data_IF_903682229868
#
_entry.id   IF_903682229868
#
_cell.length_a   1.000
_cell.length_b   1.000
_cell.length_c   1.000
_cell.angle_alpha   90.00
_cell.angle_beta   90.00
_cell.angle_gamma   90.00
#
_symmetry.space_group_name_H-M   'P 1'
#
loop_
_entity.id
_entity.type
_entity.pdbx_description
1 polymer ?
#
# COMPACT_ATOMS: atom_id res chain seq x y z
N UNK A 1 -12.26 29.35 14.48
CA UNK A 1 -12.81 29.43 12.80
C UNK A 1 -12.14 28.45 12.20
N UNK A 2 -12.57 27.53 11.25
CA UNK A 2 -11.73 26.23 9.97
C UNK A 2 -12.76 27.30 9.02
N UNK A 3 -12.26 27.17 8.03
CA UNK A 3 -12.78 27.26 6.74
C UNK A 3 -11.66 25.93 5.75
N UNK A 4 -12.84 25.35 5.10
CA UNK A 4 -12.32 24.41 4.22
C UNK A 4 -12.41 24.75 2.54
N UNK A 5 -12.09 24.91 1.49
CA UNK A 5 -11.69 25.12 0.81
C UNK A 5 -11.53 23.94 -0.24
N UNK A 6 -12.90 23.28 -0.73
CA UNK A 6 -12.72 21.95 -1.97
C UNK A 6 -12.01 22.70 -3.03
N UNK A 7 -12.16 21.91 -4.19
CA UNK A 7 -11.61 22.60 -5.95
C UNK A 7 -10.53 23.34 -5.55
N UNK A 8 -10.08 24.11 -4.11
CA UNK A 8 -8.49 24.83 -4.91
C UNK A 8 -7.65 23.99 -4.93
N UNK A 9 -6.59 24.04 -6.08
CA UNK A 9 -5.55 23.68 -6.47
C UNK A 9 -4.58 24.53 -6.31
N UNK A 10 -4.14 24.01 -5.27
CA UNK A 10 -2.41 25.27 -4.85
C UNK A 10 -1.40 24.54 -5.84
N UNK A 11 -1.44 25.87 -6.73
CA UNK A 11 -0.21 25.72 -7.82
C UNK A 11 1.45 26.30 -7.58
N UNK A 12 1.23 27.31 -6.47
CA UNK A 12 2.43 27.96 -5.91
C UNK A 12 2.10 28.72 -4.65
N UNK A 13 3.51 28.84 -4.29
CA UNK A 13 3.74 29.34 -2.86
C UNK A 13 4.14 31.14 -3.26
N UNK A 14 3.40 32.15 -2.54
CA UNK A 14 4.19 33.78 -2.67
C UNK A 14 4.76 33.71 -1.51
N UNK A 15 5.85 34.40 -2.06
CA UNK A 15 7.01 35.19 -1.20
C UNK A 15 7.54 36.63 -0.87
N UNK A 16 7.74 36.95 0.45
CA UNK A 16 8.03 38.69 0.35
C UNK A 16 9.39 38.75 0.88
N UNK A 17 10.45 39.20 0.64
CA UNK A 17 11.26 39.80 1.29
C UNK A 17 12.03 38.23 1.70
N UNK A 18 11.67 36.69 0.77
CA UNK A 18 12.29 35.62 0.91
C UNK A 18 11.67 34.87 1.79
N UNK A 19 10.84 35.19 2.62
CA UNK A 19 9.68 35.01 3.49
C UNK A 19 8.16 34.01 2.49
N UNK A 20 8.04 32.70 2.63
CA UNK A 20 6.43 32.30 2.41
C UNK A 20 5.58 33.05 3.20
N UNK A 21 4.34 33.62 2.38
CA UNK A 21 3.43 34.49 2.89
C UNK A 21 2.20 34.18 2.38
N UNK A 22 2.11 32.83 1.88
CA UNK A 22 0.95 32.73 0.94
C UNK A 22 0.69 31.50 0.17
N UNK A 23 0.02 31.29 -0.39
CA UNK A 23 -0.30 30.39 -1.82
C UNK A 23 -1.22 31.08 -2.75
N UNK A 24 -1.28 30.23 -4.08
CA UNK A 24 -1.83 30.98 -5.06
C UNK A 24 -2.06 29.61 -5.71
N UNK A 25 -3.21 29.69 -6.51
CA UNK A 25 -3.08 28.75 -6.96
C UNK A 25 -4.93 28.70 -8.12
N UNK A 26 -5.44 27.73 -8.50
CA UNK A 26 -6.51 27.55 -9.23
C UNK A 26 -7.71 26.94 -8.50
N UNK A 27 -8.53 27.80 -9.02
CA UNK A 27 -10.57 27.05 -8.71
C UNK A 27 -10.74 25.99 -9.70
N UNK A 28 -10.79 24.76 -9.30
CA UNK A 28 -11.87 23.89 -10.50
C UNK A 28 -13.16 23.94 -10.20
N UNK A 29 -14.07 23.67 -11.05
CA UNK A 29 -15.05 23.52 -11.83
C UNK A 29 -15.62 22.53 -10.33
N UNK A 30 -17.17 23.14 -9.99
CA UNK A 30 -17.42 22.23 -8.59
C UNK A 30 -17.99 20.68 -9.90
N UNK A 31 -17.86 19.79 -8.73
CA UNK A 31 -17.90 18.13 -9.12
C UNK A 31 -18.86 17.27 -7.39
N UNK A 32 -19.66 16.77 -8.37
CA UNK A 32 -20.62 15.96 -8.28
C UNK A 32 -19.85 14.56 -7.71
N UNK A 33 -18.58 14.33 -8.10
CA UNK A 33 -18.00 13.08 -7.63
C UNK A 33 -17.56 12.85 -6.66
N UNK A 34 -17.90 11.15 -6.17
CA UNK A 34 -17.71 10.76 -5.05
C UNK A 34 -16.47 10.88 -4.64
N UNK A 35 -15.76 10.73 -3.18
CA UNK A 35 -14.81 10.43 -2.81
C UNK A 35 -13.71 9.33 -2.76
N UNK A 36 -12.54 10.03 -4.08
CA UNK A 36 -11.26 9.62 -4.56
C UNK A 36 -11.66 9.26 -6.01
N UNK A 37 -12.95 9.15 -6.59
CA UNK A 37 -13.90 8.78 -7.98
C UNK A 37 -12.54 10.16 -8.38
N UNK A 38 -12.12 9.96 -10.11
CA UNK A 38 -11.81 11.26 -10.68
C UNK A 38 -12.38 12.22 -10.80
N UNK A 39 -12.06 13.89 -10.32
CA UNK A 39 -13.04 14.98 -10.72
C UNK A 39 -12.63 15.80 -11.82
N UNK A 40 -12.70 16.43 -12.64
CA UNK A 40 -13.09 17.40 -13.77
C UNK A 40 -11.92 17.95 -13.50
N UNK A 41 -10.99 18.32 -13.67
CA UNK A 41 -9.73 19.54 -13.63
C UNK A 41 -9.47 20.73 -14.10
N UNK A 42 -10.75 21.27 -14.55
CA UNK A 42 -10.94 22.29 -15.55
C UNK A 42 -11.18 23.38 -14.66
N UNK A 43 -10.32 24.37 -15.06
CA UNK A 43 -9.85 25.64 -14.22
C UNK A 43 -10.80 26.58 -14.60
N UNK A 44 -11.87 27.44 -13.32
CA UNK A 44 -12.91 28.17 -13.53
C UNK A 44 -12.66 29.54 -12.94
N UNK A 45 -11.51 29.59 -12.41
CA UNK A 45 -10.66 30.72 -11.71
C UNK A 45 -9.59 30.28 -11.17
N UNK A 46 -9.14 31.61 -10.12
CA UNK A 46 -7.54 31.54 -9.87
C UNK A 46 -7.92 32.19 -8.37
N UNK A 47 -7.29 31.88 -7.51
CA UNK A 47 -7.07 32.26 -5.75
C UNK A 47 -5.66 32.89 -5.16
N UNK A 48 -5.63 33.50 -4.62
CA UNK A 48 -4.69 34.08 -3.78
C UNK A 48 -4.73 33.92 -2.38
N UNK A 49 -3.95 33.02 -1.17
CA UNK A 49 -4.55 33.43 0.04
C UNK A 49 -3.08 33.81 0.64
N UNK A 50 -3.23 34.91 1.51
CA UNK A 50 -1.62 35.61 2.23
C UNK A 50 -2.10 35.04 3.80
N UNK A 51 -1.05 34.38 4.45
CA UNK A 51 -1.13 33.68 5.76
C UNK A 51 0.48 33.83 6.04
N UNK A 52 0.89 34.37 7.22
CA UNK A 52 1.89 33.90 8.10
C UNK A 52 2.43 32.92 7.98
N UNK A 53 2.19 31.82 7.88
CA UNK A 53 2.63 30.40 7.56
C UNK A 53 2.24 29.80 7.09
N UNK A 54 2.98 28.75 6.19
CA UNK A 54 1.94 27.43 5.77
C UNK A 54 2.53 26.37 5.43
N UNK A 55 1.45 25.55 5.94
CA UNK A 55 1.84 23.78 6.37
C UNK A 55 1.44 23.33 5.03
N UNK A 56 2.56 22.36 4.40
CA UNK A 56 2.31 21.26 3.36
C UNK A 56 2.29 19.95 4.04
N UNK A 57 0.68 19.56 3.50
CA UNK A 57 0.30 18.00 3.96
C UNK A 57 -0.62 17.44 2.93
N UNK A 58 0.29 17.51 1.52
CA UNK A 58 -0.36 16.73 0.59
C UNK A 58 -0.29 15.74 -0.08
N UNK A 59 0.31 14.90 0.98
CA UNK A 59 0.99 12.99 0.60
C UNK A 59 2.10 13.48 0.35
N UNK A 60 2.18 11.86 -0.61
CA UNK A 60 3.22 11.95 -1.18
C UNK A 60 3.27 11.43 -2.62
N UNK A 61 3.90 10.97 -3.85
CA UNK A 61 3.84 10.86 -4.84
C UNK A 61 3.22 9.18 -5.95
N UNK A 62 2.43 8.67 -4.59
CA UNK A 62 2.14 7.27 -5.37
C UNK A 62 1.47 7.04 -6.20
N UNK A 63 0.35 7.99 -6.50
CA UNK A 63 -0.31 8.24 -7.72
C UNK A 63 0.10 8.10 -8.97
N UNK A 64 1.37 8.93 -8.92
CA UNK A 64 2.42 9.34 -10.05
C UNK A 64 3.39 8.19 -10.55
N UNK A 65 2.96 7.48 -11.23
CA UNK A 65 3.62 6.26 -11.77
C UNK A 65 4.99 6.85 -12.55
N UNK A 66 4.49 8.01 -12.95
CA UNK A 66 6.38 8.62 -13.90
C UNK A 66 7.21 8.84 -12.62
N UNK A 67 6.87 9.81 -11.69
CA UNK A 67 7.78 10.43 -10.23
C UNK A 67 7.95 8.82 -9.47
N UNK A 68 7.61 7.93 -9.11
CA UNK A 68 7.34 6.63 -8.71
C UNK A 68 8.88 6.04 -9.62
N UNK A 69 8.63 5.39 -10.81
CA UNK A 69 9.78 5.41 -11.95
C UNK A 69 10.79 6.14 -11.59
N UNK A 70 11.04 7.67 -11.84
CA UNK A 70 12.68 8.21 -11.56
C UNK A 70 13.09 8.28 -10.22
N UNK A 71 11.96 8.25 -9.18
CA UNK A 71 12.90 7.88 -7.87
C UNK A 71 12.79 6.53 -7.64
N UNK A 72 12.72 5.20 -8.51
CA UNK A 72 12.94 4.37 -8.24
C UNK A 72 14.42 3.94 -7.64
N UNK A 73 14.16 2.78 -6.36
CA UNK A 73 15.21 2.83 -6.04
C UNK A 73 16.90 1.86 -6.51
N UNK A 74 17.67 1.92 -7.09
CA UNK A 74 18.50 1.19 -7.98
C UNK A 74 18.80 -0.04 -7.11
N UNK A 75 18.41 0.09 -6.71
CA UNK A 75 19.48 -1.29 -5.66
C UNK A 75 18.00 -2.15 -5.70
N UNK A 76 16.72 -1.97 -5.90
CA UNK A 76 15.85 -2.91 -6.57
C UNK A 76 15.97 -3.30 -8.08
N UNK A 77 16.52 -2.93 -8.67
CA UNK A 77 16.60 -3.03 -10.32
C UNK A 77 15.77 -2.26 -11.38
N UNK A 78 15.39 -2.22 -12.42
CA UNK A 78 14.52 -1.91 -12.74
C UNK A 78 13.19 -1.44 -12.50
N UNK A 79 12.29 -0.75 -12.59
CA UNK A 79 10.89 -0.17 -12.07
C UNK A 79 10.03 -1.71 -12.76
N UNK A 80 8.90 -1.82 -12.04
CA UNK A 80 7.96 -2.62 -12.44
C UNK A 80 7.37 -1.62 -14.10
N UNK A 81 7.38 -2.73 -14.76
CA UNK A 81 6.70 -2.18 -16.63
C UNK A 81 5.03 -2.22 -16.18
N UNK A 82 4.22 -3.02 -15.13
CA UNK A 82 3.22 -2.71 -14.45
C UNK A 82 3.33 -2.53 -13.19
N UNK A 83 2.05 -1.42 -12.41
CA UNK A 83 2.03 -1.11 -11.10
C UNK A 83 0.75 -0.56 -11.20
N UNK A 84 0.23 -0.73 -9.85
CA UNK A 84 -1.31 -0.46 -9.48
C UNK A 84 -1.07 0.70 -8.34
N UNK A 85 -1.83 1.33 -8.51
CA UNK A 85 -2.03 2.41 -7.38
C UNK A 85 -3.09 2.20 -6.37
N UNK A 86 -2.26 2.27 -5.28
CA UNK A 86 -3.05 1.81 -3.62
C UNK A 86 -3.60 3.47 -3.31
N UNK A 87 -3.16 4.81 -4.27
CA UNK A 87 -3.37 5.91 -3.36
C UNK A 87 -4.16 6.51 -4.48
N UNK A 88 -5.12 7.60 -4.36
CA UNK A 88 -5.62 8.40 -5.28
C UNK A 88 -5.06 8.88 -6.03
N UNK A 89 -5.71 9.40 -6.95
CA UNK A 89 -5.31 10.46 -8.06
C UNK A 89 -4.23 11.46 -7.56
N UNK A 90 -5.05 11.84 -6.43
CA UNK A 90 -4.41 13.25 -6.18
C UNK A 90 -3.10 13.39 -5.65
N UNK A 91 -2.97 11.83 -5.35
CA UNK A 91 -1.19 11.62 -4.16
C UNK A 91 -0.51 12.17 -5.18
N UNK A 92 -0.19 12.79 -6.19
CA UNK A 92 0.41 13.19 -7.56
C UNK A 92 2.07 13.81 -7.38
N UNK A 93 2.34 14.21 -5.94
CA UNK A 93 3.31 15.25 -5.09
C UNK A 93 3.77 16.41 -5.87
N UNK A 94 2.65 17.06 -6.35
CA UNK A 94 2.86 18.43 -7.24
C UNK A 94 3.07 19.61 -6.16
N UNK A 95 2.89 19.24 -5.31
CA UNK A 95 3.45 20.48 -4.14
C UNK A 95 5.03 19.99 -3.39
N UNK A 96 5.48 18.79 -3.68
CA UNK A 96 6.88 18.58 -3.38
C UNK A 96 7.73 19.43 -4.27
N UNK A 97 7.43 19.09 -5.66
CA UNK A 97 8.40 20.30 -6.67
C UNK A 97 7.79 21.92 -6.20
N UNK A 98 6.74 22.61 -5.66
CA UNK A 98 6.30 23.70 -5.68
C UNK A 98 6.88 24.16 -4.97
N UNK A 99 7.15 23.41 -3.33
CA UNK A 99 7.80 23.44 -1.88
C UNK A 99 9.16 23.38 -2.33
N UNK A 100 9.84 22.36 -3.26
CA UNK A 100 11.30 22.54 -3.58
C UNK A 100 11.71 24.42 -4.08
N UNK A 101 10.79 24.44 -4.90
CA UNK A 101 11.13 25.91 -6.01
C UNK A 101 10.98 27.08 -4.86
N UNK A 102 9.94 27.30 -3.54
CA UNK A 102 10.28 28.00 -2.45
C UNK A 102 11.54 28.31 -1.91
N UNK A 103 12.32 26.91 -2.14
CA UNK A 103 13.64 26.69 -1.33
C UNK A 103 13.61 25.55 -0.15
N UNK A 104 12.42 25.09 -0.50
CA UNK A 104 12.61 23.39 0.23
C UNK A 104 13.58 22.18 0.01
N UNK A 105 14.40 21.90 0.96
CA UNK A 105 14.76 20.40 0.33
C UNK A 105 14.27 19.47 0.45
N UNK A 106 14.11 18.34 -0.82
CA UNK A 106 13.94 17.36 -1.20
C UNK A 106 14.67 16.30 -0.82
N UNK A 107 14.61 15.39 -0.16
CA UNK A 107 15.64 13.93 0.78
C UNK A 107 15.08 12.37 0.58
N UNK A 108 16.02 12.01 0.48
CA UNK A 108 15.98 10.35 -0.08
C UNK A 108 14.58 10.15 -0.78
N UNK A 109 14.47 10.23 -1.80
CA UNK A 109 13.12 10.25 -3.02
C UNK A 109 13.48 8.74 -2.98
N UNK A 110 14.51 8.19 -3.17
CA UNK A 110 14.52 6.44 -3.16
C UNK A 110 14.30 5.30 -1.89
N UNK A 111 13.60 6.23 -1.15
CA UNK A 111 13.03 5.43 0.12
C UNK A 111 11.23 5.25 -0.51
N UNK A 112 11.17 4.12 -0.72
CA UNK A 112 9.66 4.00 -0.89
C UNK A 112 9.63 2.67 -0.09
N UNK A 113 7.86 2.85 -0.10
CA UNK A 113 7.22 1.60 0.64
C UNK A 113 6.11 1.13 -0.66
N UNK A 114 6.32 -0.13 -1.28
CA UNK A 114 5.50 -0.75 -2.13
C UNK A 114 4.90 -1.81 -1.45
N UNK A 115 3.77 -2.26 -1.65
CA UNK A 115 3.25 -3.82 -1.42
C UNK A 115 3.60 -4.96 -2.49
N UNK A 116 3.90 -5.97 -2.03
CA UNK A 116 4.04 -7.07 -3.38
C UNK A 116 2.47 -7.69 -3.10
N UNK A 117 1.55 -7.74 -2.67
CA UNK A 117 0.16 -8.48 -2.31
C UNK A 117 -0.73 -7.51 -3.26
N UNK A 118 -0.86 -6.92 -4.26
CA UNK A 118 -1.64 -6.02 -4.68
C UNK A 118 -2.65 -6.73 -5.44
N UNK A 119 -3.58 -6.19 -5.66
CA UNK A 119 -4.48 -6.82 -6.57
C UNK A 119 -5.28 -5.61 -7.41
N UNK A 120 -5.53 -5.51 -8.40
CA UNK A 120 -6.82 -5.27 -9.20
C UNK A 120 -7.99 -4.59 -8.88
N UNK A 121 -8.43 -3.59 -7.87
CA UNK A 121 -9.81 -3.47 -7.90
C UNK A 121 -10.93 -3.71 -8.77
N UNK A 122 -12.00 -4.61 -8.67
CA UNK A 122 -13.14 -5.11 -9.27
C UNK A 122 -13.80 -4.01 -9.73
N UNK A 123 -13.93 -2.96 -8.49
CA UNK A 123 -14.99 -1.50 -8.64
C UNK A 123 -13.99 -0.54 -8.45
N UNK A 124 -13.39 -0.47 -9.20
CA UNK A 124 -12.36 0.56 -9.17
C UNK A 124 -12.69 1.98 -8.60
N UNK A 125 -12.00 3.23 -7.80
CA UNK A 125 -12.91 4.58 -7.58
C UNK A 125 -11.48 5.66 -8.42
N UNK A 126 -10.48 5.36 -8.28
CA UNK A 126 -9.09 5.91 -9.14
C UNK A 126 -8.57 5.24 -10.39
N UNK A 127 -8.29 5.45 -11.21
CA UNK A 127 -7.30 5.02 -12.00
C UNK A 127 -5.90 3.80 -11.36
N UNK A 128 -5.86 2.71 -11.75
CA UNK A 128 -5.20 2.01 -11.61
C UNK A 128 -5.49 1.28 -10.11
N UNK A 129 -6.70 1.71 -9.52
CA UNK A 129 -6.94 1.13 -8.37
C UNK A 129 -6.62 -0.20 -7.66
N UNK A 130 -5.75 -0.36 -6.39
CA UNK A 130 -5.27 -1.16 -6.20
C UNK A 130 -5.69 -1.76 -4.93
N UNK A 131 -5.92 -3.05 -4.60
CA UNK A 131 -6.17 -3.00 -3.32
C UNK A 131 -4.67 -4.25 -3.04
N UNK A 132 -4.67 -3.87 -1.69
CA UNK A 132 -3.93 -4.76 -1.11
C UNK A 132 -4.53 -6.25 -0.30
N UNK A 133 -3.93 -7.25 -0.50
CA UNK A 133 -4.46 -8.53 0.46
C UNK A 133 -3.19 -8.21 1.43
N UNK A 134 -4.20 -8.46 2.78
CA UNK A 134 -3.46 -8.64 4.33
C UNK A 134 -3.59 -10.03 3.57
N UNK A 135 -2.48 -10.68 3.78
CA UNK A 135 -3.15 -12.10 4.23
C UNK A 135 -2.35 -12.47 5.45
N UNK A 136 -2.84 -13.85 6.24
CA UNK A 136 -1.85 -14.46 6.98
C UNK A 136 -1.03 -15.58 6.71
N UNK A 137 -0.30 -16.48 7.49
CA UNK A 137 1.05 -16.78 7.09
C UNK A 137 0.62 -18.20 5.81
N UNK A 138 -0.55 -18.81 5.88
CA UNK A 138 -0.98 -19.90 5.21
C UNK A 138 -0.68 -20.27 4.00
N UNK A 139 -1.12 -19.33 2.83
CA UNK A 139 -1.07 -19.00 1.58
C UNK A 139 0.15 -19.99 1.35
N UNK A 140 0.48 -20.42 -0.11
CA UNK A 140 1.94 -20.90 -0.40
C UNK A 140 2.49 -19.71 -1.55
N UNK A 141 3.17 -18.83 -1.43
CA UNK A 141 3.76 -18.03 -2.82
C UNK A 141 4.83 -18.26 -3.26
N UNK A 142 4.61 -17.57 -4.61
CA UNK A 142 5.57 -18.54 -5.91
C UNK A 142 5.52 -16.65 -6.63
N UNK A 143 6.72 -17.02 -7.17
CA UNK A 143 7.40 -16.01 -8.21
C UNK A 143 6.26 -16.29 -9.45
N UNK A 144 6.62 -15.61 -10.56
CA UNK A 144 6.02 -16.08 -11.85
C UNK A 144 6.24 -17.49 -12.32
N UNK A 145 6.96 -17.96 -12.29
CA UNK A 145 7.88 -19.59 -13.06
C UNK A 145 7.15 -20.18 -11.26
N UNK A 146 6.46 -20.28 -11.26
CA UNK A 146 5.77 -21.17 -9.94
C UNK A 146 7.20 -21.86 -8.77
N UNK A 147 8.00 -20.74 -8.45
CA UNK A 147 8.53 -20.99 -7.77
C UNK A 147 8.51 -20.22 -6.56
N UNK A 148 8.47 -21.25 -5.26
CA UNK A 148 8.06 -20.95 -3.68
C UNK A 148 9.26 -20.11 -3.34
N UNK A 149 8.22 -18.86 -2.93
CA UNK A 149 9.78 -17.61 -2.12
C UNK A 149 10.52 -17.98 -1.23
N UNK A 150 11.72 -17.93 -1.50
CA UNK A 150 12.53 -18.65 0.17
C UNK A 150 12.19 -18.06 1.34
N UNK A 151 13.07 -18.29 2.54
CA UNK A 151 12.60 -17.65 3.02
C UNK A 151 13.69 -16.39 3.81
N UNK A 152 12.81 -15.49 4.29
CA UNK A 152 11.82 -15.05 5.12
C UNK A 152 10.34 -14.70 4.45
N UNK A 153 10.77 -14.90 2.95
CA UNK A 153 9.64 -14.11 2.15
C UNK A 153 8.16 -14.89 2.00
N UNK A 154 7.70 -14.85 3.53
CA UNK A 154 5.87 -15.91 3.44
C UNK A 154 5.27 -14.66 3.76
N UNK A 155 4.06 -14.54 3.18
CA UNK A 155 2.60 -13.92 3.34
C UNK A 155 3.14 -13.28 4.60
N UNK A 156 2.92 -11.47 4.57
CA UNK A 156 3.06 -10.75 6.05
C UNK A 156 4.18 -10.65 6.61
N UNK A 157 5.69 -11.42 6.04
CA UNK A 157 6.61 -11.33 6.83
C UNK A 157 7.86 -9.75 6.27
N UNK A 158 7.91 -9.72 5.15
CA UNK A 158 9.55 -9.12 4.56
C UNK A 158 8.81 -8.01 3.84
N UNK A 159 8.13 -7.56 3.57
CA UNK A 159 7.48 -7.10 2.45
C UNK A 159 8.57 -6.53 1.25
N UNK A 160 9.58 -5.57 1.93
CA UNK A 160 10.48 -4.78 1.11
C UNK A 160 11.61 -5.72 0.51
N UNK A 161 12.39 -7.05 1.68
CA UNK A 161 12.61 -8.42 1.04
C UNK A 161 12.16 -9.12 -0.35
N UNK A 162 10.45 -9.09 0.03
CA UNK A 162 10.05 -9.80 -0.86
C UNK A 162 9.75 -9.33 -2.28
N UNK A 163 10.04 -7.73 -2.11
CA UNK A 163 9.91 -6.59 -3.57
C UNK A 163 11.07 -6.67 -4.27
N UNK A 164 12.28 -6.50 -3.27
CA UNK A 164 13.41 -6.87 -3.86
C UNK A 164 13.88 -8.09 -4.23
N UNK A 165 13.33 -9.48 -4.03
CA UNK A 165 13.32 -10.62 -4.51
C UNK A 165 12.93 -11.01 -5.72
N UNK A 166 11.04 -10.49 -5.86
CA UNK A 166 10.55 -10.51 -7.30
C UNK A 166 11.10 -9.24 -8.27
N UNK A 167 11.66 -8.68 -7.64
CA UNK A 167 12.39 -7.55 -9.11
C UNK A 167 13.14 -7.97 -9.67
N UNK A 168 14.03 -9.16 -8.72
CA UNK A 168 15.15 -10.13 -9.55
C UNK A 168 14.29 -10.95 -10.37
N UNK A 169 13.37 -11.57 -10.40
CA UNK A 169 12.90 -12.73 -11.27
C UNK A 169 12.49 -12.30 -12.86
N UNK A 170 12.75 -11.01 -13.11
CA UNK A 170 12.32 -10.22 -14.40
C UNK A 170 10.93 -10.12 -14.60
N UNK A 171 10.00 -10.53 -13.69
CA UNK A 171 8.45 -10.38 -13.99
C UNK A 171 7.98 -9.07 -13.60
N UNK A 172 7.05 -8.75 -13.23
CA UNK A 172 5.75 -7.94 -12.17
C UNK A 172 5.11 -8.46 -11.72
N UNK A 173 4.85 -9.74 -11.95
CA UNK A 173 3.82 -10.36 -11.26
C UNK A 173 4.21 -11.90 -10.50
N UNK A 174 3.98 -12.14 -9.41
CA UNK A 174 3.35 -12.94 -8.49
C UNK A 174 2.37 -14.18 -7.96
N UNK A 175 2.72 -15.30 -7.25
CA UNK A 175 1.39 -16.13 -6.77
C UNK A 175 1.37 -15.99 -5.93
N UNK A 176 -0.08 -16.36 -4.94
CA UNK A 176 -0.36 -16.79 -4.18
C UNK A 176 -1.24 -17.75 -4.66
N UNK A 177 -1.26 -19.27 -4.46
CA UNK A 177 -1.67 -20.58 -4.18
C UNK A 177 -2.09 -20.83 -2.79
N UNK A 178 -3.74 -20.83 -2.36
CA UNK A 178 -4.28 -21.21 -1.59
C UNK A 178 -5.80 -21.94 -1.34
N UNK A 179 -5.58 -22.54 -0.19
CA UNK A 179 -7.16 -23.73 -0.26
C UNK A 179 -8.32 -22.41 -0.20
N UNK A 180 -9.28 -22.58 -0.20
CA UNK A 180 -10.97 -21.63 -0.18
C UNK A 180 -10.74 -21.54 1.66
N UNK A 181 -10.45 -22.38 2.07
CA UNK A 181 -10.12 -22.19 3.63
C UNK A 181 -9.73 -21.57 4.39
N UNK A 182 -8.24 -20.98 3.71
CA UNK A 182 -7.21 -20.09 3.55
C UNK A 182 -8.18 -18.56 3.73
N UNK A 183 -8.18 -18.75 2.57
CA UNK A 183 -8.63 -17.24 1.76
C UNK A 183 -9.65 -16.71 2.66
N UNK A 184 -10.73 -17.57 2.48
CA UNK A 184 -12.10 -17.28 3.92
C UNK A 184 -11.66 -16.76 5.32
N UNK A 185 -10.34 -17.79 5.92
CA UNK A 185 -10.22 -17.26 6.81
C UNK A 185 -9.29 -16.05 6.67
N UNK A 186 -8.58 -15.86 6.30
CA UNK A 186 -6.96 -15.16 6.46
C UNK A 186 -7.40 -14.30 5.40
N UNK A 187 -7.59 -13.85 4.47
CA UNK A 187 -7.96 -12.68 3.69
C UNK A 187 -8.71 -11.34 3.81
N UNK A 188 -7.62 -10.56 4.28
CA UNK A 188 -8.22 -9.17 4.58
C UNK A 188 -8.00 -8.39 3.44
N UNK A 189 -9.25 -7.33 2.82
CA UNK A 189 -8.79 -6.50 1.84
C UNK A 189 -7.93 -5.01 2.38
N UNK A 190 -7.89 -3.87 2.15
CA UNK A 190 -7.43 -2.76 2.18
C UNK A 190 -8.29 -1.95 1.97
N UNK A 191 -8.51 -0.88 2.62
CA UNK A 191 -9.53 -0.41 1.68
C UNK A 191 -10.83 0.09 2.82
N UNK A 192 -11.15 1.47 3.12
CA UNK A 192 -12.62 1.92 3.93
C UNK A 192 -13.48 0.85 3.24
N UNK A 193 -13.77 0.98 2.39
CA UNK A 193 -14.78 0.32 1.43
C UNK A 193 -14.78 -0.89 1.53
N UNK A 194 -13.72 -1.64 1.83
CA UNK A 194 -13.86 -3.22 1.85
C UNK A 194 -13.92 -3.46 3.27
N UNK A 195 -13.97 -2.68 4.15
CA UNK A 195 -14.13 -2.96 5.73
C UNK A 195 -15.09 -1.76 6.32
N UNK A 196 -16.39 -2.07 6.18
CA UNK A 196 -17.35 -1.23 6.59
C UNK A 196 -18.48 -1.73 7.42
N UNK A 197 -17.71 -2.92 8.50
CA UNK A 197 -17.60 -2.96 9.84
C UNK A 197 -17.14 -2.22 10.50
N UNK A 198 -15.52 -1.91 10.44
CA UNK A 198 -14.64 -0.99 10.58
C UNK A 198 -15.01 0.67 11.03
N UNK A 199 -15.51 0.83 9.31
CA UNK A 199 -15.85 2.31 9.13
C UNK A 199 -17.47 2.22 9.91
N UNK A 200 -18.45 1.83 10.16
CA UNK A 200 -19.53 1.66 10.60
C UNK A 200 -18.92 1.92 12.23
N UNK A 201 -17.95 1.39 12.64
CA UNK A 201 -17.74 1.00 14.36
C UNK A 201 -18.70 0.36 15.28
N UNK A 202 -19.01 -1.11 14.54
CA UNK A 202 -19.70 -2.05 14.88
C UNK A 202 -19.40 -3.23 15.48
N UNK A 203 -19.06 -3.44 16.49
CA UNK A 203 -18.23 -4.55 17.46
C UNK A 203 -18.71 -5.73 17.02
N UNK A 204 -20.14 -5.16 16.62
CA UNK A 204 -21.49 -6.58 16.91
C UNK A 204 -21.03 -7.33 15.35
N UNK A 205 -20.39 -6.53 14.33
CA UNK A 205 -20.40 -6.95 12.68
C UNK A 205 -18.98 -7.35 12.91
N UNK A 206 -17.63 -6.89 13.51
CA UNK A 206 -16.86 -7.40 13.74
C UNK A 206 -16.92 -8.81 14.63
N UNK A 207 -17.37 -9.30 15.41
CA UNK A 207 -17.47 -10.43 15.79
C UNK A 207 -18.27 -11.42 15.00
N UNK A 208 -19.32 -11.02 14.36
CA UNK A 208 -20.21 -11.93 13.24
C UNK A 208 -19.02 -12.21 12.23
N UNK A 209 -18.26 -11.19 11.84
CA UNK A 209 -17.18 -11.99 10.96
C UNK A 209 -16.11 -13.17 11.13
N UNK A 210 -15.96 -12.81 12.35
CA UNK A 210 -14.88 -13.72 13.01
C UNK A 210 -15.56 -15.09 12.98
N UNK A 211 -17.30 -15.56 13.09
CA UNK A 211 -17.58 -16.31 12.86
C UNK A 211 -18.51 -16.96 11.67
N UNK A 212 -18.73 -15.85 10.74
CA UNK A 212 -19.20 -16.59 9.49
C UNK A 212 -18.00 -16.56 8.30
N UNK A 213 -18.75 -17.51 7.14
CA UNK A 213 -17.67 -18.26 6.45
C UNK A 213 -16.81 -16.87 5.26
N UNK A 214 -17.09 -17.02 4.18
CA UNK A 214 -16.06 -16.34 3.53
C UNK A 214 -16.31 -14.85 3.87
N UNK A 215 -15.81 -13.81 3.95
CA UNK A 215 -16.18 -12.50 4.30
C UNK A 215 -16.57 -12.12 2.96
N UNK A 216 -18.28 -10.83 2.42
CA UNK A 216 -18.73 -10.61 1.46
C UNK A 216 -17.54 -9.98 0.70
N UNK A 217 -16.50 -8.91 0.81
CA UNK A 217 -15.66 -8.51 -0.03
C UNK A 217 -14.47 -8.85 -0.73
N UNK A 218 -14.17 -10.54 0.33
CA UNK A 218 -13.38 -11.06 -0.25
C UNK A 218 -14.15 -12.10 -1.22
N UNK A 219 -15.22 -12.76 -1.14
CA UNK A 219 -16.19 -13.14 -1.89
C UNK A 219 -16.44 -12.13 -3.37
N UNK A 220 -16.66 -11.42 -3.28
CA UNK A 220 -16.87 -10.48 -4.61
C UNK A 220 -15.78 -10.03 -4.95
N UNK A 221 -14.22 -10.10 -4.54
CA UNK A 221 -13.03 -10.76 -5.33
C UNK A 221 -12.85 -11.85 -5.83
N UNK A 222 -13.12 -12.92 -5.44
CA UNK A 222 -13.31 -14.28 -6.14
C UNK A 222 -13.89 -14.05 -7.22
N UNK A 223 -15.18 -14.09 -7.06
CA UNK A 223 -16.39 -13.40 -8.40
C UNK A 223 -16.37 -12.67 -9.28
N UNK A 224 -15.43 -11.97 -8.87
CA UNK A 224 -15.18 -10.43 -10.07
C UNK A 224 -13.87 -10.13 -10.76
N UNK A 225 -12.89 -10.34 -9.31
CA UNK A 225 -12.17 -9.66 -9.39
C UNK A 225 -10.56 -10.38 -10.86
N UNK A 226 -10.02 -9.83 -11.83
CA UNK A 226 -9.38 -10.20 -12.66
C UNK A 226 -8.08 -11.06 -12.40
N UNK A 227 -7.93 -10.43 -11.03
CA UNK A 227 -6.39 -11.11 -10.75
C UNK A 227 -7.04 -12.58 -10.09
N UNK A 228 -8.05 -13.19 -10.04
CA UNK A 228 -8.48 -14.69 -9.37
C UNK A 228 -8.64 -15.49 -10.43
N UNK A 229 -8.48 -16.40 -9.81
CA UNK A 229 -8.78 -17.88 -10.00
C UNK A 229 -9.25 -18.82 -9.23
N UNK A 230 -9.88 -19.55 -9.32
CA UNK A 230 -10.82 -20.27 -8.49
C UNK A 230 -11.44 -21.50 -9.35
N UNK A 231 -10.54 -22.87 -9.00
CA UNK A 231 -10.78 -24.28 -9.49
C UNK A 231 -10.98 -25.27 -8.51
N UNK A 232 -11.72 -26.23 -8.62
CA UNK A 232 -11.65 -27.54 -8.07
C UNK A 232 -10.53 -28.65 -8.40
N UNK A 233 -10.28 -28.42 -9.74
CA UNK A 233 -9.03 -29.50 -10.34
C UNK A 233 -7.82 -28.40 -10.33
N UNK A 234 -6.92 -29.11 -10.37
CA UNK A 234 -5.14 -28.08 -10.36
C UNK A 234 -4.65 -28.16 -11.39
N UNK A 235 -4.85 -28.94 -12.50
CA UNK A 235 -4.35 -29.01 -13.52
C UNK A 235 -5.23 -27.62 -14.49
N UNK A 236 -5.88 -27.37 -14.28
CA UNK A 236 -7.07 -26.08 -14.74
C UNK A 236 -6.97 -25.12 -14.23
N UNK A 237 -6.56 -24.98 -12.97
CA UNK A 237 -5.75 -24.25 -11.73
C UNK A 237 -4.59 -23.58 -12.74
N UNK A 238 -3.20 -24.36 -12.91
CA UNK A 238 -2.00 -24.53 -13.46
C UNK A 238 -2.92 -23.64 -14.65
N UNK A 239 -3.11 -24.31 -16.15
CA UNK A 239 -3.50 -23.90 -17.00
C UNK A 239 -4.11 -22.38 -17.00
N UNK A 240 -5.08 -22.07 -16.23
CA UNK A 240 -5.45 -20.81 -16.15
C UNK A 240 -4.43 -19.77 -15.42
N UNK A 241 -3.58 -19.94 -14.31
CA UNK A 241 -2.61 -19.28 -14.00
C UNK A 241 -1.73 -18.80 -15.33
N UNK A 242 -1.45 -20.45 -16.08
CA UNK A 242 -0.50 -19.56 -16.84
C UNK A 242 -1.27 -18.79 -18.43
N UNK A 243 -2.53 -19.04 -18.02
CA UNK A 243 -3.25 -17.85 -19.07
C UNK A 243 -3.34 -17.02 -18.91
N UNK A 244 -3.53 -16.15 -17.65
CA UNK A 244 -3.17 -14.88 -16.96
C UNK A 244 -1.95 -13.89 -16.66
N UNK A 245 -0.87 -15.38 -16.00
CA UNK A 245 0.43 -14.74 -16.17
C UNK A 245 1.86 -14.93 -17.20
N UNK A 246 1.35 -15.72 -18.19
CA UNK A 246 2.25 -16.01 -19.03
C UNK A 246 2.45 -16.82 -19.23
N UNK A 247 2.06 -17.34 -21.07
CA UNK A 247 1.88 -18.76 -21.40
C UNK A 247 2.85 -19.37 -21.10
N UNK A 248 3.32 -20.92 -20.50
CA UNK A 248 3.82 -21.69 -19.91
C UNK A 248 5.21 -21.17 -19.29
N UNK A 249 5.11 -20.43 -18.73
CA UNK A 249 5.89 -19.93 -17.47
C UNK A 249 5.95 -20.95 -16.25
N UNK A 250 4.82 -21.50 -15.61
CA UNK A 250 4.82 -22.94 -14.74
C UNK A 250 4.30 -23.90 -15.43
N UNK A 251 5.41 -24.72 -14.59
CA UNK A 251 5.42 -26.24 -14.71
C UNK A 251 4.78 -27.07 -13.62
N UNK A 252 3.56 -27.60 -14.20
CA UNK A 252 2.44 -28.53 -13.18
C UNK A 252 3.06 -29.40 -12.33
N UNK A 253 3.83 -29.95 -12.95
CA UNK A 253 4.63 -30.88 -11.83
C UNK A 253 5.39 -30.35 -11.13
N UNK A 254 6.29 -29.07 -10.84
CA UNK A 254 7.14 -28.60 -10.15
C UNK A 254 6.18 -27.71 -9.09
N UNK A 255 5.01 -27.11 -9.84
CA UNK A 255 4.60 -26.60 -8.76
C UNK A 255 3.70 -27.93 -7.67
N UNK A 256 2.98 -28.56 -8.78
CA UNK A 256 2.45 -29.63 -7.40
C UNK A 256 3.73 -30.07 -6.46
N UNK A 257 4.35 -30.36 -6.96
CA UNK A 257 5.67 -30.83 -5.93
C UNK A 257 5.80 -29.94 -4.52
N UNK A 258 6.15 -29.39 -4.94
CA UNK A 258 6.47 -27.69 -4.26
C UNK A 258 4.99 -27.92 -2.67
N UNK A 259 4.12 -28.12 -3.37
CA UNK A 259 2.70 -27.75 -2.72
C UNK A 259 2.87 -29.23 -1.54
N UNK A 260 2.68 -30.15 -2.35
CA UNK A 260 2.77 -31.50 -1.18
C UNK A 260 3.67 -31.85 -0.53
N UNK A 261 5.04 -31.06 -1.27
CA UNK A 261 6.40 -31.23 0.85
C UNK A 261 6.19 -30.10 1.50
N UNK A 262 5.13 -29.24 1.41
CA UNK A 262 4.43 -28.54 2.54
C UNK A 262 3.44 -29.04 3.09
N UNK A 263 2.75 -29.78 2.29
CA UNK A 263 1.54 -29.85 2.89
C UNK A 263 1.35 -31.81 3.58
N UNK A 264 2.50 -32.43 3.44
CA UNK A 264 3.08 -33.42 4.58
C UNK A 264 3.79 -32.83 5.51
N UNK A 265 4.06 -31.70 5.71
CA UNK A 265 4.05 -31.11 7.24
C UNK A 265 3.30 -30.35 7.78
N UNK A 266 1.65 -30.20 7.16
CA UNK A 266 1.05 -29.76 7.75
C UNK A 266 0.49 -30.49 9.03
N UNK A 267 0.30 -32.17 8.83
CA UNK A 267 -0.33 -32.63 9.99
C UNK A 267 0.48 -33.06 11.10
N UNK A 268 1.93 -32.85 10.56
CA UNK A 268 3.36 -33.13 11.34
C UNK A 268 3.62 -32.70 12.32
N UNK A 269 3.30 -32.93 13.70
CA UNK A 269 3.60 -31.52 14.71
C UNK A 269 5.34 -31.10 14.71
N UNK A 270 6.03 -31.99 14.31
CA UNK A 270 7.23 -31.78 14.24
C UNK A 270 7.99 -31.83 12.85
N UNK A 271 7.30 -30.99 11.78
CA UNK A 271 7.33 -30.74 10.85
C UNK A 271 8.84 -30.02 10.23
N UNK A 272 9.71 -29.83 9.16
CA UNK A 272 10.99 -28.92 9.46
C UNK A 272 10.21 -27.67 8.70
N UNK A 273 9.21 -27.81 7.54
CA UNK A 273 9.13 -26.61 6.70
C UNK A 273 8.86 -25.18 7.56
N UNK A 274 9.51 -24.14 7.37
CA UNK A 274 9.48 -22.91 8.09
C UNK A 274 8.66 -22.29 8.05
N UNK A 275 7.73 -22.24 6.76
CA UNK A 275 6.22 -22.11 7.01
C UNK A 275 5.45 -22.43 8.00
N UNK A 276 5.10 -23.93 7.65
CA UNK A 276 4.45 -24.30 8.80
C UNK A 276 4.95 -23.93 10.16
N UNK A 277 6.12 -23.98 10.43
CA UNK A 277 6.40 -23.42 11.92
C UNK A 277 6.52 -22.23 12.23
N UNK A 278 6.10 -21.14 11.74
CA UNK A 278 5.58 -19.73 11.29
C UNK A 278 4.28 -19.71 11.61
N UNK A 279 3.37 -20.54 10.82
CA UNK A 279 1.89 -20.86 10.89
C UNK A 279 1.64 -21.11 12.19
N UNK A 280 2.07 -21.99 12.71
CA UNK A 280 2.16 -22.61 13.88
C UNK A 280 2.65 -21.75 15.59
N UNK A 281 3.58 -21.08 14.97
CA UNK A 281 4.09 -19.87 15.77
C UNK A 281 2.89 -18.82 16.06
N UNK A 282 2.17 -17.96 14.77
CA UNK A 282 1.41 -17.16 14.88
C UNK A 282 0.04 -17.90 15.91
N UNK A 283 0.20 -19.06 15.57
CA UNK A 283 -1.55 -19.58 15.96
C UNK A 283 -1.24 -19.84 17.56
N UNK A 284 0.04 -19.46 18.14
CA UNK A 284 0.62 -19.72 19.66
C UNK A 284 -0.40 -18.30 20.24
N UNK A 285 -0.52 -17.11 19.53
CA UNK A 285 -1.13 -16.48 20.19
C UNK A 285 -3.38 -16.04 19.82
N UNK A 286 -3.49 -16.29 20.86
CA UNK A 286 -5.10 -17.08 20.82
C UNK A 286 -5.70 -15.79 19.80
N UNK A 287 -5.81 -14.42 19.98
CA UNK A 287 -6.35 -13.62 18.77
C UNK A 287 -6.12 -14.15 17.77
N UNK A 288 -4.64 -14.32 17.16
CA UNK A 288 -4.56 -14.61 15.88
C UNK A 288 -5.10 -16.06 15.55
N UNK A 289 -5.15 -16.91 16.19
CA UNK A 289 -5.23 -18.51 16.31
C UNK A 289 -7.35 -18.77 15.78
N UNK A 290 -7.99 -17.52 16.44
CA UNK A 290 -9.01 -17.72 16.85
C UNK A 290 -10.15 -16.89 15.66
N UNK A 291 -9.10 -15.63 15.24
CA UNK A 291 -9.60 -14.13 14.29
C UNK A 291 -8.67 -14.38 13.35
N UNK A 292 -7.55 -14.76 13.14
CA UNK A 292 -6.90 -14.69 11.79
C UNK A 292 -6.07 -15.68 11.12
N UNK A 293 -5.72 -16.68 11.31
CA UNK A 293 -4.79 -16.93 10.93
C UNK A 293 -5.43 -18.54 10.99
N UNK A 294 -5.58 -19.57 9.81
CA UNK A 294 -6.44 -20.92 9.73
C UNK A 294 -5.54 -22.06 9.99
N UNK A 295 -6.25 -23.01 10.41
CA UNK A 295 -5.88 -24.34 11.34
C UNK A 295 -4.79 -24.50 10.33
N UNK A 296 -3.55 -25.45 10.26
CA UNK A 296 -2.68 -26.27 10.11
C UNK A 296 -3.88 -27.13 8.74
N UNK A 297 -3.67 -27.44 7.25
CA UNK A 297 -4.42 -28.68 6.69
C UNK A 297 -3.52 -28.28 5.48
N UNK A 298 -3.65 -29.37 4.73
CA UNK A 298 -3.29 -29.50 3.23
C UNK A 298 -3.87 -28.86 2.38
N UNK A 299 -3.05 -27.85 1.97
CA UNK A 299 -3.46 -26.68 0.64
C UNK A 299 -4.22 -27.90 -0.74
N UNK A 300 -3.97 -29.12 -0.80
CA UNK A 300 -4.74 -29.72 -1.76
C UNK A 300 -5.68 -31.01 -1.40
N UNK A 301 -5.78 -30.85 -0.25
CA UNK A 301 -7.27 -31.28 -0.07
C UNK A 301 -8.74 -30.84 -0.21
N UNK A 302 -9.50 -31.81 -0.84
CA UNK A 302 -11.00 -31.02 -1.72
C UNK A 302 -11.48 -30.96 -0.29
N UNK A 303 -11.20 -31.51 0.55
CA UNK A 303 -12.09 -31.11 1.67
C UNK A 303 -12.00 -29.23 2.30
N UNK A 304 -11.24 -28.65 2.00
CA UNK A 304 -10.83 -26.98 2.37
C UNK A 304 -10.92 -26.07 0.42
N UNK A 305 -11.36 -27.47 -0.33
CA UNK A 305 -11.27 -26.43 -1.74
C UNK A 305 -12.64 -25.94 -1.91
N UNK A 306 -12.91 -25.12 -3.14
CA UNK A 306 -11.78 -25.30 -4.40
C UNK A 306 -11.05 -24.49 -3.64
N UNK A 307 -9.74 -24.86 -4.94
CA UNK A 307 -8.62 -24.10 -4.99
C UNK A 307 -8.31 -22.39 -5.25
N UNK A 308 -7.56 -21.60 -5.04
CA UNK A 308 -7.93 -20.13 -5.58
C UNK A 308 -5.88 -20.12 -5.51
N UNK A 309 -5.95 -19.73 -6.72
CA UNK A 309 -4.62 -18.57 -7.06
C UNK A 309 -5.12 -17.21 -7.62
N UNK A 310 -4.03 -16.21 -6.95
CA UNK A 310 -4.05 -15.02 -7.02
C UNK A 310 -3.15 -14.44 -7.50
N UNK A 311 -3.44 -13.77 -8.90
CA UNK A 311 -2.08 -13.13 -9.44
C UNK A 311 -1.85 -11.66 -8.54
N UNK A 312 -0.65 -11.68 -8.10
CA UNK A 312 -0.23 -10.49 -7.07
C UNK A 312 0.66 -9.63 -7.93
N UNK A 313 0.50 -8.11 -7.78
CA UNK A 313 1.08 -7.27 -8.68
C UNK A 313 1.93 -6.19 -7.46
N UNK A 314 3.08 -5.67 -7.77
CA UNK A 314 3.18 -4.32 -7.25
C UNK A 314 2.67 -3.33 -7.37
N UNK A 315 2.10 -2.87 -5.84
CA UNK A 315 0.82 -1.72 -5.70
C UNK A 315 1.64 -0.60 -5.08
N UNK A 316 1.83 0.36 -5.70
CA UNK A 316 2.41 1.63 -5.37
C UNK A 316 1.81 1.84 -3.81
N UNK A 317 2.43 2.65 -3.09
CA UNK A 317 1.67 3.11 -1.75
C UNK A 317 2.21 4.43 -0.56
N UNK A 318 3.71 4.64 -0.64
CA UNK A 318 3.96 5.45 0.12
C UNK A 318 5.43 5.83 -0.28
N UNK A 319 5.95 7.35 -0.33
CA UNK A 319 6.66 7.85 -0.40
C UNK A 319 7.53 7.43 1.12
N UNK A 320 8.65 7.42 1.31
CA UNK A 320 9.34 7.61 2.69
C UNK A 320 10.11 8.81 2.90
N UNK A 321 10.83 9.07 1.88
CA UNK A 321 11.44 10.66 1.51
C UNK A 321 10.32 11.87 1.74
N UNK A 322 10.97 13.04 1.51
CA UNK A 322 9.79 14.10 1.32
C UNK A 322 10.92 15.50 1.57
N UNK A 323 10.34 16.33 2.12
CA UNK A 323 10.23 17.55 2.41
C UNK A 323 11.42 17.48 3.73
N UNK A 324 12.28 17.73 4.17
CA UNK A 324 13.24 17.76 5.23
C UNK A 324 12.74 18.85 5.91
N UNK A 325 12.53 18.37 7.32
CA UNK A 325 12.16 19.40 7.99
C UNK A 325 13.03 19.18 10.16
N UNK A 326 12.81 20.12 10.58
CA UNK A 326 13.66 20.09 11.81
C UNK A 326 12.78 19.31 12.75
N UNK A 327 12.79 19.60 14.08
CA UNK A 327 12.26 18.73 15.14
C UNK A 327 10.79 19.73 15.49
N UNK A 328 10.26 21.14 14.76
CA UNK A 328 9.41 22.26 15.25
C UNK A 328 8.71 21.91 13.71
N UNK A 329 8.90 20.58 12.28
CA UNK A 329 8.62 20.44 10.78
C UNK A 329 8.82 22.19 10.45
N UNK A 330 9.27 22.81 10.47
CA UNK A 330 9.98 23.61 9.87
C UNK A 330 10.44 22.94 8.63
N UNK A 331 10.31 23.64 7.53
CA UNK A 331 11.16 22.86 6.37
C UNK A 331 12.17 23.42 6.05
N UNK A 332 13.50 22.92 5.63
CA UNK A 332 14.87 23.24 5.74
C UNK A 332 15.36 23.22 4.37
N UNK A 333 16.50 23.99 3.90
CA UNK A 333 17.19 24.54 2.97
C UNK A 333 18.31 23.95 2.65
N UNK A 334 18.40 24.10 1.42
CA UNK A 334 20.03 23.07 1.03
C UNK A 334 21.09 23.69 1.88
N UNK A 335 21.46 24.73 2.68
CA UNK A 335 21.83 24.94 3.70
C UNK A 335 21.57 24.43 5.19
N UNK A 336 20.24 23.73 5.25
CA UNK A 336 19.76 23.31 6.42
C UNK A 336 19.31 24.30 7.51
N UNK A 337 19.44 25.80 6.87
CA UNK A 337 18.46 26.51 7.75
C UNK A 337 17.04 26.19 7.18
N UNK A 338 15.93 26.91 8.40
CA UNK A 338 14.29 26.76 7.81
C UNK A 338 14.29 27.92 6.78
N UNK A 339 13.54 27.63 6.03
CA UNK A 339 12.41 28.20 5.02
C UNK A 339 11.13 29.07 5.77
N UNK A 340 12.00 30.47 5.42
CA UNK A 340 10.85 31.27 6.87
C UNK A 340 9.19 31.40 6.21
N UNK A 341 8.48 31.02 7.27
CA UNK A 341 7.06 30.93 6.59
C UNK A 341 6.78 29.63 6.43
N UNK A 342 7.24 28.70 6.22
CA UNK A 342 7.01 27.17 5.46
C UNK A 342 7.43 25.96 6.49
N UNK A 343 6.45 25.29 6.81
CA UNK A 343 6.54 23.65 7.46
C UNK A 343 5.92 22.66 6.61
N UNK A 344 5.81 21.60 6.88
CA UNK A 344 5.81 20.48 5.86
C UNK A 344 5.08 18.93 7.13
N UNK A 345 4.28 18.34 6.85
CA UNK A 345 3.67 17.04 7.75
C UNK A 345 3.17 15.96 6.56
N UNK A 346 3.57 14.86 7.21
CA UNK A 346 2.97 13.70 6.96
C UNK A 346 3.49 13.11 5.87
N UNK A 347 3.43 12.66 4.50
CA UNK A 347 3.92 12.15 3.80
C UNK A 347 4.77 12.83 3.18
N UNK A 348 4.42 14.16 2.86
CA UNK A 348 4.72 15.17 2.26
C UNK A 348 6.40 15.55 2.90
N UNK A 349 6.49 15.61 3.87
CA UNK A 349 7.51 15.31 4.87
C UNK A 349 8.01 14.06 5.36
N UNK A 350 7.95 13.14 4.50
CA UNK A 350 8.32 11.49 4.80
C UNK A 350 7.69 11.35 6.33
N UNK A 351 6.51 11.47 6.47
CA UNK A 351 6.11 11.56 7.96
C UNK A 351 6.98 11.81 9.16
N UNK A 352 8.06 13.01 8.78
CA UNK A 352 8.37 13.78 10.19
C UNK A 352 9.96 14.22 9.52
N UNK A 353 10.37 14.67 8.46
CA UNK A 353 11.26 15.12 8.56
C UNK A 353 12.16 14.28 7.04
N UNK A 354 11.57 13.57 6.51
CA UNK A 354 12.14 12.89 5.28
C UNK A 354 13.19 11.82 5.64
N UNK A 355 13.01 11.34 7.05
CA UNK A 355 14.26 10.20 7.23
C UNK A 355 13.19 9.25 8.55
N UNK A 356 12.37 9.68 9.35
CA UNK A 356 11.85 8.45 10.24
C UNK A 356 11.67 7.45 10.20
N UNK A 357 11.59 6.42 8.89
CA UNK A 357 11.07 5.88 8.43
C UNK A 357 12.51 4.57 8.00
N UNK A 358 13.40 5.36 7.60
CA UNK A 358 14.66 4.46 7.05
C UNK A 358 14.25 4.09 6.41
N UNK A 359 14.68 2.99 5.68
CA UNK A 359 14.29 2.49 3.98
C UNK A 359 13.49 1.53 4.52
N UNK A 360 13.02 1.19 5.35
CA UNK A 360 12.47 0.07 5.99
C UNK A 360 11.42 0.77 7.44
N UNK A 361 10.03 0.52 7.11
CA UNK A 361 8.94 1.27 7.87
C UNK A 361 8.03 0.51 8.96
N UNK A 362 7.99 0.49 9.94
CA UNK A 362 6.99 -0.62 10.59
C UNK A 362 5.91 -0.50 10.28
N UNK A 363 4.84 -1.30 9.32
CA UNK A 363 3.24 -1.37 9.26
C UNK A 363 2.91 -0.86 10.67
N UNK A 364 1.57 -0.23 10.33
CA UNK A 364 0.90 0.41 11.10
C UNK A 364 1.25 2.23 11.54
N UNK A 365 2.67 2.24 11.47
CA UNK A 365 3.31 3.63 12.09
C UNK A 365 2.92 4.88 11.33
N UNK A 366 2.85 4.59 9.80
CA UNK A 366 2.12 5.84 8.91
C UNK A 366 1.42 7.41 9.48
N UNK A 367 0.21 6.50 9.99
CA UNK A 367 -0.69 7.40 10.56
C UNK A 367 -0.20 8.21 11.88
N UNK A 368 0.58 7.50 12.51
CA UNK A 368 0.94 8.25 13.75
C UNK A 368 2.19 9.63 13.08
N UNK A 369 2.73 9.29 12.05
CA UNK A 369 3.62 10.14 11.67
C UNK A 369 2.66 11.30 10.89
N UNK A 370 1.84 10.79 10.27
CA UNK A 370 0.80 12.24 9.56
C UNK A 370 0.10 12.94 10.89
N UNK A 371 -0.14 12.23 12.18
CA UNK A 371 -1.30 12.86 13.23
C UNK A 371 0.10 13.64 14.00
N UNK A 372 1.12 13.31 14.33
CA UNK A 372 2.00 13.83 15.33
C UNK A 372 2.56 14.76 15.07
N UNK A 373 3.20 15.20 13.16
CA UNK A 373 3.98 15.96 12.68
C UNK A 373 2.91 16.78 12.26
N UNK A 374 1.30 16.31 11.78
CA UNK A 374 0.86 18.12 11.74
C UNK A 374 0.33 18.51 12.90
N UNK A 375 0.29 17.94 14.13
CA UNK A 375 -0.13 18.45 15.37
C UNK A 375 1.22 19.57 15.65
N UNK A 376 2.68 18.90 15.21
CA UNK A 376 3.63 19.58 15.54
C UNK A 376 3.90 20.86 15.11
N UNK A 377 3.56 21.08 13.54
CA UNK A 377 3.51 21.60 12.91
C UNK A 377 2.86 22.91 12.71
N UNK A 378 1.50 22.58 13.11
CA UNK A 378 0.42 23.24 13.74
C UNK A 378 0.95 24.24 14.71
N UNK A 379 1.35 23.30 16.11
CA UNK A 379 1.68 24.03 17.15
C UNK A 379 2.93 25.27 16.67
N UNK A 380 3.57 24.65 15.94
CA UNK A 380 5.12 25.64 15.97
C UNK A 380 4.97 27.35 14.65
N UNK A 381 3.61 26.43 14.24
CA UNK A 381 3.09 28.10 13.11
C UNK A 381 2.43 28.63 14.01
N UNK A 382 1.63 28.05 15.11
CA UNK A 382 0.78 29.10 16.10
C UNK A 382 1.32 29.92 16.73
N UNK A 383 2.81 28.91 17.40
CA UNK A 383 3.61 29.91 18.11
C UNK A 383 4.60 31.18 17.38
N UNK A 384 4.63 30.66 16.33
CA UNK A 384 5.43 31.83 15.27
C UNK A 384 4.76 32.89 15.03
N UNK A 385 3.25 32.94 14.91
CA UNK A 385 2.18 34.04 14.35
C UNK A 385 2.03 34.95 15.64
N UNK A 386 1.91 34.01 16.85
CA UNK A 386 1.09 34.96 17.83
C UNK A 386 0.26 34.07 19.02
#
# INVERSE_FOLDING_TARGET
>A
LISLRFRHRVTGLTRSAGTVDGVAGEILEESAAERGQASARTVTGSFAIRAQAVVVASGGIGANHALVRHNWPARLGEPPARMLSGVPAHVDGAMLAVAEGAGGRLINGDRMWHYVEGIANWAPIWPAHAIRILPGPSSLWFDARGNRLPVPLFPGFDTLGTLEHLRRTGFDHSWFVASRSIVAKEFALSGSEQNPDLTGRSWRQVIQRARAGMPLPVQAFLDKGEDFIVETDFSRLVARMNALGGAGLIDEAHLRAQIEARDRDADNPYGKDLQVTALRGARAYLGDRLIRTAKPHRILDPAHGPLVAVRLNILTRKSLGGLMTDLSSRVLGGDGAPVPGLYAAGEAAGFGGGGLHGYRALEGTFLGGCIFSGRIAGRAAAKAVG
#
